data_IF_973524863136
#
_entry.id   IF_973524863136
#
_cell.length_a   1.000
_cell.length_b   1.000
_cell.length_c   1.000
_cell.angle_alpha   90.00
_cell.angle_beta   90.00
_cell.angle_gamma   90.00
#
_symmetry.space_group_name_H-M   'P 1'
#
loop_
_entity.id
_entity.type
_entity.pdbx_description
1 polymer ?
#
# COMPACT_ATOMS: atom_id res chain seq x y z
N UNK A 1 -26.46 -24.59 -56.69
CA UNK A 1 -25.43 -25.34 -57.44
C UNK A 1 -24.76 -24.44 -56.44
N UNK A 2 -23.76 -24.93 -56.09
CA UNK A 2 -22.70 -25.48 -55.89
C UNK A 2 -21.38 -24.91 -55.30
N UNK A 3 -20.80 -24.92 -54.58
CA UNK A 3 -19.35 -25.66 -54.37
C UNK A 3 -18.57 -25.12 -54.39
N UNK A 4 -17.52 -24.88 -53.43
CA UNK A 4 -15.94 -24.81 -53.56
C UNK A 4 -14.99 -24.66 -52.19
N UNK A 5 -14.69 -25.69 -51.31
CA UNK A 5 -13.58 -26.11 -51.42
C UNK A 5 -12.31 -25.32 -51.52
N UNK A 6 -11.24 -25.88 -50.75
CA UNK A 6 -10.32 -26.66 -49.62
C UNK A 6 -9.42 -25.73 -49.43
N UNK A 7 -8.24 -26.85 -48.27
CA UNK A 7 -7.43 -26.77 -47.51
C UNK A 7 -7.16 -25.82 -46.06
N UNK A 8 -6.76 -26.43 -45.59
CA UNK A 8 -6.07 -27.12 -44.07
C UNK A 8 -4.52 -27.39 -44.31
N UNK A 9 -4.33 -26.94 -43.23
CA UNK A 9 -2.95 -27.56 -42.68
C UNK A 9 -2.19 -28.07 -41.21
N UNK A 10 -2.67 -29.30 -40.70
CA UNK A 10 -2.17 -29.43 -39.53
C UNK A 10 -0.82 -29.12 -39.23
N UNK A 11 0.13 -29.17 -38.25
CA UNK A 11 0.09 -30.23 -37.21
C UNK A 11 1.14 -30.03 -36.40
N UNK A 12 0.80 -30.59 -34.62
CA UNK A 12 1.45 -31.71 -34.49
C UNK A 12 1.27 -31.75 -32.90
N UNK A 13 1.26 -32.48 -32.18
CA UNK A 13 1.67 -32.85 -30.53
C UNK A 13 2.70 -33.53 -30.77
N UNK A 14 3.29 -33.86 -29.34
CA UNK A 14 3.46 -34.71 -28.33
C UNK A 14 4.17 -33.74 -26.89
N UNK A 15 3.67 -34.41 -25.88
CA UNK A 15 3.17 -36.17 -25.10
C UNK A 15 3.91 -36.14 -23.39
N UNK A 16 2.94 -36.26 -22.38
CA UNK A 16 3.44 -36.98 -21.81
C UNK A 16 4.30 -37.86 -21.59
N UNK A 17 5.55 -38.00 -20.63
CA UNK A 17 4.77 -39.49 -19.68
C UNK A 17 4.59 -38.84 -18.45
N UNK A 18 4.13 -40.19 -17.59
CA UNK A 18 3.22 -40.54 -16.45
C UNK A 18 4.47 -40.90 -15.51
N UNK A 19 4.57 -40.41 -13.94
CA UNK A 19 4.71 -41.43 -12.87
C UNK A 19 5.87 -42.11 -12.74
N UNK A 20 6.80 -42.28 -11.51
CA UNK A 20 5.82 -42.77 -10.29
C UNK A 20 6.73 -42.11 -9.11
N UNK A 21 5.72 -42.18 -7.39
CA UNK A 21 6.21 -41.69 -6.39
C UNK A 21 7.58 -42.46 -5.76
N UNK A 22 8.15 -41.39 -4.91
CA UNK A 22 8.63 -42.25 -3.63
C UNK A 22 9.51 -41.21 -2.73
N UNK A 23 8.78 -41.75 -1.33
CA UNK A 23 9.31 -40.76 0.00
C UNK A 23 10.34 -41.69 0.13
N UNK A 24 11.81 -41.09 0.43
CA UNK A 24 11.34 -40.93 1.99
C UNK A 24 11.88 -39.95 3.05
N UNK A 25 11.27 -39.91 4.22
CA UNK A 25 12.14 -39.52 5.43
C UNK A 25 13.99 -39.36 5.42
N UNK A 26 14.08 -38.45 5.91
CA UNK A 26 15.26 -38.48 6.34
C UNK A 26 16.28 -36.88 7.47
N UNK A 27 16.37 -37.13 8.17
CA UNK A 27 16.29 -36.25 9.82
C UNK A 27 17.60 -35.87 9.60
N UNK A 28 17.70 -34.51 10.35
CA UNK A 28 18.84 -33.93 11.20
C UNK A 28 19.80 -32.97 10.02
N UNK A 29 19.90 -31.70 10.62
CA UNK A 29 20.84 -30.95 10.53
C UNK A 29 20.81 -29.54 10.91
N UNK A 30 20.66 -28.45 12.24
CA UNK A 30 20.95 -27.37 12.14
C UNK A 30 22.32 -26.84 11.80
N UNK A 31 22.57 -25.58 11.72
CA UNK A 31 24.21 -25.51 11.47
C UNK A 31 24.16 -24.06 12.68
N UNK A 32 24.94 -23.58 13.27
CA UNK A 32 24.73 -22.54 14.20
C UNK A 32 25.35 -21.71 14.17
N UNK A 33 24.89 -20.23 14.72
CA UNK A 33 25.10 -18.98 15.16
C UNK A 33 26.79 -18.62 15.50
N UNK A 34 27.05 -18.12 14.98
CA UNK A 34 28.30 -17.43 15.17
C UNK A 34 28.60 -15.97 13.59
N UNK A 35 29.27 -15.20 14.47
CA UNK A 35 28.75 -13.77 13.95
C UNK A 35 30.10 -12.81 12.89
N UNK A 36 29.39 -11.85 12.70
CA UNK A 36 30.11 -10.66 11.97
C UNK A 36 31.11 -11.26 10.89
N UNK A 37 30.70 -10.16 9.37
CA UNK A 37 32.05 -9.90 8.65
C UNK A 37 30.94 -9.00 7.52
N UNK A 38 30.09 -7.92 7.40
CA UNK A 38 30.20 -7.63 5.75
C UNK A 38 31.07 -7.37 5.19
N UNK A 39 31.10 -7.62 3.77
CA UNK A 39 32.23 -7.25 3.13
C UNK A 39 31.91 -6.17 1.92
N UNK A 40 31.97 -4.79 2.55
CA UNK A 40 31.38 -3.63 2.19
C UNK A 40 32.59 -3.51 1.65
N UNK A 41 32.59 -2.81 0.26
CA UNK A 41 34.19 -2.23 -0.51
C UNK A 41 34.54 -3.13 -1.35
N UNK A 42 34.84 -3.33 -2.59
CA UNK A 42 35.32 -2.92 -3.60
C UNK A 42 35.13 -3.15 -5.00
N UNK A 43 34.76 -2.13 -5.87
CA UNK A 43 34.83 -2.38 -7.15
C UNK A 43 35.01 -0.69 -7.69
N UNK A 44 35.85 -0.61 -8.49
CA UNK A 44 36.68 1.11 -8.59
C UNK A 44 35.33 1.37 -9.48
N UNK A 45 35.19 2.92 -9.77
CA UNK A 45 34.19 4.05 -10.20
C UNK A 45 34.89 4.20 -11.80
N UNK A 46 34.61 3.87 -12.92
CA UNK A 46 34.76 4.48 -14.32
C UNK A 46 34.39 5.82 -14.33
N UNK A 47 34.86 6.79 -14.37
CA UNK A 47 34.39 8.01 -14.75
C UNK A 47 33.39 8.42 -16.43
N UNK A 48 32.28 8.22 -16.48
CA UNK A 48 31.40 8.01 -17.50
C UNK A 48 30.72 9.49 -17.62
N UNK A 49 31.09 9.93 -18.26
CA UNK A 49 31.14 11.48 -19.19
C UNK A 49 29.18 11.78 -18.58
N UNK A 50 28.80 13.24 -18.23
CA UNK A 50 27.27 13.42 -17.77
C UNK A 50 26.99 13.78 -19.38
N UNK A 51 25.57 12.85 -19.20
CA UNK A 51 24.94 12.55 -20.48
C UNK A 51 23.94 13.94 -20.25
N UNK A 52 23.53 14.62 -21.31
CA UNK A 52 23.08 15.85 -21.36
C UNK A 52 21.81 16.17 -20.06
N UNK A 53 21.38 16.53 -19.21
CA UNK A 53 20.32 16.54 -18.61
C UNK A 53 19.23 16.50 -19.28
N UNK A 54 17.98 16.10 -19.09
CA UNK A 54 16.46 16.33 -19.57
C UNK A 54 16.46 17.22 -19.35
N UNK A 55 15.84 18.50 -20.41
CA UNK A 55 15.48 20.04 -20.56
C UNK A 55 13.82 19.65 -19.54
N UNK A 56 14.25 20.16 -18.42
CA UNK A 56 13.05 19.73 -17.53
C UNK A 56 11.93 20.19 -17.89
N UNK A 57 10.70 19.35 -17.73
CA UNK A 57 9.34 19.53 -18.57
C UNK A 57 9.22 20.76 -17.83
N UNK A 58 8.17 21.94 -18.70
CA UNK A 58 7.92 22.41 -18.35
C UNK A 58 6.32 22.24 -17.33
N UNK A 59 5.82 22.71 -16.39
CA UNK A 59 4.81 22.14 -16.01
C UNK A 59 3.44 22.72 -16.66
N UNK A 60 3.76 24.11 -17.49
CA UNK A 60 2.63 24.50 -18.05
C UNK A 60 3.24 24.86 -19.79
N UNK A 61 2.14 24.57 -20.95
CA UNK A 61 2.60 24.75 -22.46
C UNK A 61 2.77 26.40 -22.56
N UNK A 62 4.08 26.62 -23.41
CA UNK A 62 4.37 27.77 -23.81
C UNK A 62 2.91 28.59 -24.10
N UNK A 63 1.90 28.36 -24.71
CA UNK A 63 0.96 28.95 -24.87
C UNK A 63 -0.10 29.43 -23.96
N UNK A 64 -0.11 28.43 -23.13
CA UNK A 64 -0.73 28.75 -21.84
C UNK A 64 -0.23 29.59 -20.75
N UNK A 65 1.13 29.47 -20.86
CA UNK A 65 1.96 30.80 -20.11
C UNK A 65 1.60 32.54 -21.02
N UNK A 66 1.70 31.97 -22.20
CA UNK A 66 1.71 33.60 -23.42
C UNK A 66 0.27 34.12 -22.60
N UNK A 67 -0.79 33.21 -22.28
CA UNK A 67 -2.65 33.80 -22.03
C UNK A 67 -2.06 34.55 -20.50
N UNK A 68 -1.86 33.96 -19.27
CA UNK A 68 -1.37 34.21 -18.40
C UNK A 68 -0.60 35.25 -18.17
N UNK A 69 0.28 35.42 -19.24
CA UNK A 69 1.33 36.59 -19.12
C UNK A 69 0.14 38.25 -19.29
N UNK A 70 -0.76 37.59 -20.15
CA UNK A 70 -1.47 38.49 -20.94
C UNK A 70 -2.61 39.19 -19.99
N UNK A 71 -2.79 37.65 -19.32
CA UNK A 71 -4.33 38.33 -17.94
C UNK A 71 -3.09 38.78 -16.93
N UNK A 72 -2.34 38.52 -16.60
CA UNK A 72 -1.69 39.47 -15.54
C UNK A 72 -1.57 41.10 -15.24
N UNK A 73 -1.51 41.96 -14.86
CA UNK A 73 -1.53 43.01 -14.53
C UNK A 73 -0.16 43.42 -14.43
N UNK A 74 0.37 44.35 -15.59
CA UNK A 74 1.72 44.13 -15.42
C UNK A 74 1.86 45.39 -14.45
N UNK A 75 3.34 44.59 -13.40
CA UNK A 75 3.64 45.10 -12.45
C UNK A 75 5.19 45.64 -12.63
N UNK A 76 5.12 47.32 -12.51
CA UNK A 76 6.43 47.53 -12.31
C UNK A 76 6.40 47.51 -10.88
N UNK A 77 7.64 46.86 -10.69
CA UNK A 77 8.45 47.18 -9.37
C UNK A 77 9.08 48.28 -9.35
N UNK A 78 9.26 48.88 -7.94
CA UNK A 78 9.65 50.28 -7.61
C UNK A 78 11.52 49.78 -7.75
N UNK A 79 11.42 51.39 -8.09
CA UNK A 79 13.13 51.31 -8.72
C UNK A 79 14.16 50.48 -7.36
N UNK A 80 15.09 49.70 -7.97
CA UNK A 80 15.88 49.11 -6.74
C UNK A 80 16.61 50.32 -5.79
N UNK A 81 17.15 50.74 -4.80
CA UNK A 81 17.59 51.67 -3.97
C UNK A 81 19.16 50.90 -4.30
N UNK A 82 19.53 51.95 -4.55
CA UNK A 82 21.46 51.12 -4.72
C UNK A 82 21.76 51.11 -3.62
N UNK A 83 22.45 49.67 -3.88
CA UNK A 83 23.56 49.06 -2.53
C UNK A 83 24.51 50.09 -2.16
N UNK A 84 24.89 50.25 -0.95
CA UNK A 84 25.71 50.34 -0.42
C UNK A 84 26.75 49.10 -0.45
N UNK A 85 28.03 49.78 -1.04
CA UNK A 85 29.31 49.00 -0.78
C UNK A 85 29.62 48.73 0.35
N UNK A 86 29.62 47.71 1.38
CA UNK A 86 31.03 46.93 1.79
C UNK A 86 30.51 45.76 2.29
N UNK A 87 30.41 44.61 1.40
CA UNK A 87 31.31 43.83 1.87
C UNK A 87 32.32 43.33 2.48
N UNK A 88 32.18 43.69 4.03
CA UNK A 88 33.41 42.94 5.20
C UNK A 88 33.45 40.96 4.76
N UNK A 89 34.40 40.53 4.59
CA UNK A 89 34.56 39.23 4.56
C UNK A 89 33.35 38.94 5.69
N UNK A 90 32.30 38.24 5.78
CA UNK A 90 31.51 37.43 6.61
C UNK A 90 32.50 36.50 7.09
N UNK A 91 32.82 36.00 7.97
CA UNK A 91 33.47 34.76 8.47
C UNK A 91 32.51 34.07 8.75
N UNK A 92 33.03 32.70 7.90
CA UNK A 92 32.30 31.53 8.12
C UNK A 92 31.61 30.77 9.77
N UNK A 93 32.69 31.64 9.94
CA UNK A 93 31.68 31.09 11.87
C UNK A 93 30.88 31.67 12.31
N UNK A 94 30.76 33.03 11.91
CA UNK A 94 30.18 33.86 12.13
C UNK A 94 28.37 34.08 11.75
N UNK A 95 28.49 33.27 10.45
CA UNK A 95 27.06 32.53 9.56
C UNK A 95 26.35 32.52 10.40
N UNK A 96 26.51 31.42 10.99
CA UNK A 96 25.77 30.10 12.30
C UNK A 96 24.85 31.21 13.11
N UNK A 97 25.82 32.74 13.57
CA UNK A 97 24.62 33.02 13.70
C UNK A 97 23.52 33.55 13.46
N UNK A 98 22.17 33.47 13.41
CA UNK A 98 20.70 33.97 12.75
C UNK A 98 20.98 35.61 13.29
N UNK A 99 20.94 36.30 11.75
CA UNK A 99 20.94 38.00 11.66
C UNK A 99 20.06 38.58 13.17
N UNK A 100 18.76 37.64 13.81
CA UNK A 100 18.40 38.04 14.95
C UNK A 100 18.58 38.29 16.29
N UNK A 101 19.88 37.30 15.91
CA UNK A 101 20.58 37.64 17.24
C UNK A 101 20.51 36.52 18.44
N UNK A 102 19.11 36.09 18.07
CA UNK A 102 19.16 34.69 19.01
C UNK A 102 19.01 33.30 18.57
N UNK A 103 19.73 33.16 19.91
CA UNK A 103 20.87 31.86 19.76
C UNK A 103 19.30 30.23 19.52
N UNK A 104 19.96 29.35 18.35
CA UNK A 104 18.96 28.75 17.83
C UNK A 104 19.19 27.66 19.09
N UNK A 105 18.83 26.86 19.86
CA UNK A 105 19.02 25.51 20.36
C UNK A 105 19.26 24.54 19.07
N UNK A 106 20.25 23.37 19.60
CA UNK A 106 20.18 22.24 19.13
C UNK A 106 18.86 21.59 18.87
N UNK A 107 17.98 20.93 17.61
CA UNK A 107 17.30 20.28 17.59
C UNK A 107 17.29 18.91 18.14
N UNK A 108 16.57 18.87 19.08
CA UNK A 108 16.44 17.73 19.91
C UNK A 108 14.86 16.69 19.36
N UNK A 109 15.21 15.07 19.00
CA UNK A 109 13.83 14.41 18.89
C UNK A 109 13.90 13.50 20.05
N UNK A 110 13.01 14.01 20.82
CA UNK A 110 12.50 12.95 21.65
C UNK A 110 11.80 11.41 20.82
N UNK A 111 11.89 10.36 20.68
CA UNK A 111 11.59 9.12 20.26
C UNK A 111 11.13 8.28 21.90
N UNK A 112 9.75 8.73 21.80
CA UNK A 112 9.45 7.81 22.62
C UNK A 112 8.39 6.83 21.87
N UNK A 113 8.15 5.02 22.65
CA UNK A 113 7.53 4.01 22.11
C UNK A 113 6.33 4.57 21.81
N UNK A 114 5.45 4.86 20.66
CA UNK A 114 4.20 4.64 20.29
C UNK A 114 3.26 3.91 21.54
N UNK A 115 2.30 4.56 22.43
CA UNK A 115 1.92 3.78 23.15
C UNK A 115 0.42 2.48 22.18
N UNK A 116 0.92 1.33 22.70
CA UNK A 116 -0.15 0.10 22.06
C UNK A 116 -1.56 0.33 21.94
N UNK A 117 -2.04 0.36 20.54
CA UNK A 117 -3.25 0.91 20.29
C UNK A 117 -3.96 -0.82 20.53
N UNK A 118 -4.86 -0.61 21.72
CA UNK A 118 -5.64 -1.68 22.29
C UNK A 118 -6.86 -2.05 21.36
N UNK A 119 -7.00 -3.42 20.68
CA UNK A 119 -8.08 -4.03 19.98
C UNK A 119 -9.38 -4.89 20.72
N UNK A 120 -10.25 -4.50 20.65
CA UNK A 120 -11.55 -5.37 20.88
C UNK A 120 -10.85 -6.97 21.25
N UNK A 121 -10.70 -7.57 20.31
CA UNK A 121 -9.99 -8.70 20.04
C UNK A 121 -8.62 -8.98 21.06
N UNK A 122 -7.59 -7.69 20.91
CA UNK A 122 -6.27 -7.82 21.94
C UNK A 122 -6.29 -8.00 23.57
N UNK A 123 -8.22 -7.01 23.93
CA UNK A 123 -8.31 -6.59 25.38
C UNK A 123 -9.29 -7.85 25.93
N UNK A 124 -10.18 -8.78 24.94
CA UNK A 124 -11.11 -9.32 25.68
C UNK A 124 -10.69 -10.60 25.30
N UNK A 125 -11.44 -11.65 25.82
CA UNK A 125 -10.94 -13.46 25.96
C UNK A 125 -12.28 -13.36 25.08
N UNK A 126 -12.03 -14.63 24.38
CA UNK A 126 -13.26 -15.20 23.43
C UNK A 126 -14.31 -15.23 23.53
N UNK A 127 -15.23 -15.65 25.16
CA UNK A 127 -16.56 -15.25 25.62
C UNK A 127 -16.78 -13.81 25.73
N UNK A 128 -15.23 -13.29 26.15
CA UNK A 128 -16.25 -11.55 26.44
C UNK A 128 -16.39 -10.64 24.58
N UNK A 129 -15.63 -11.24 23.75
CA UNK A 129 -15.78 -10.93 22.33
C UNK A 129 -17.18 -11.14 21.96
N UNK A 130 -17.52 -12.74 22.29
CA UNK A 130 -18.93 -12.86 21.88
C UNK A 130 -19.76 -12.48 22.18
N UNK A 131 -19.94 -12.20 23.57
CA UNK A 131 -20.66 -11.02 24.09
C UNK A 131 -20.93 -9.96 23.68
N UNK A 132 -19.75 -9.08 23.42
CA UNK A 132 -19.67 -8.11 22.97
C UNK A 132 -20.75 -7.62 21.56
N UNK A 133 -19.83 -9.11 20.69
CA UNK A 133 -20.51 -9.30 19.65
C UNK A 133 -22.52 -9.33 20.00
N UNK A 134 -22.64 -10.03 20.09
CA UNK A 134 -24.26 -10.55 20.61
C UNK A 134 -24.54 -9.10 20.80
N UNK A 135 -24.22 -8.17 21.67
CA UNK A 135 -24.78 -6.87 22.17
C UNK A 135 -24.66 -5.84 21.51
N UNK A 136 -23.83 -5.84 19.95
CA UNK A 136 -23.54 -5.30 19.12
C UNK A 136 -24.68 -5.52 17.78
N UNK A 137 -24.60 -6.63 17.36
CA UNK A 137 -25.31 -7.35 16.35
C UNK A 137 -26.63 -7.82 16.69
N UNK A 138 -26.77 -8.30 17.76
CA UNK A 138 -28.17 -9.38 18.25
C UNK A 138 -28.85 -8.67 19.16
N UNK A 139 -29.14 -7.20 18.63
CA UNK A 139 -30.14 -6.37 18.96
C UNK A 139 -32.32 -6.68 18.78
N UNK A 140 -32.74 -6.16 19.40
CA UNK A 140 -34.05 -6.45 19.31
C UNK A 140 -34.91 -6.74 17.83
N UNK A 141 -34.24 -5.89 16.72
CA UNK A 141 -34.34 -5.89 15.38
C UNK A 141 -34.19 -7.72 14.97
N UNK A 142 -33.09 -7.83 15.09
CA UNK A 142 -32.04 -9.05 14.48
C UNK A 142 -33.10 -10.18 15.79
N UNK A 143 -33.29 -10.12 16.82
CA UNK A 143 -34.40 -10.80 17.14
C UNK A 143 -35.75 -11.37 16.77
N UNK A 144 -36.85 -10.21 16.19
CA UNK A 144 -37.82 -9.79 16.11
C UNK A 144 -37.50 -10.95 14.10
N UNK A 145 -36.38 -10.24 13.56
CA UNK A 145 -36.64 -11.03 12.13
C UNK A 145 -36.14 -12.74 12.47
N UNK A 146 -35.30 -12.84 13.28
CA UNK A 146 -34.90 -14.35 13.32
C UNK A 146 -35.47 -15.03 14.46
N UNK A 147 -36.60 -14.69 14.63
CA UNK A 147 -37.58 -15.00 16.10
C UNK A 147 -38.16 -16.82 15.93
N UNK A 148 -38.07 -17.32 14.64
CA UNK A 148 -38.10 -18.56 14.08
C UNK A 148 -37.22 -19.26 13.75
N UNK A 149 -35.61 -18.78 14.62
CA UNK A 149 -34.61 -19.90 13.84
C UNK A 149 -34.76 -21.16 15.16
N UNK A 150 -34.22 -22.10 14.29
CA UNK A 150 -34.67 -23.61 15.26
C UNK A 150 -32.98 -23.63 15.50
N UNK A 151 -33.06 -23.35 16.83
CA UNK A 151 -31.32 -23.81 17.81
C UNK A 151 -30.93 -24.71 17.43
N UNK A 152 -31.53 -25.97 16.69
CA UNK A 152 -31.05 -27.28 16.41
C UNK A 152 -30.52 -27.37 15.07
N UNK A 153 -30.68 -26.59 14.15
CA UNK A 153 -30.45 -26.52 12.54
C UNK A 153 -30.41 -25.46 12.31
N UNK A 154 -28.78 -25.21 12.89
CA UNK A 154 -28.25 -23.67 12.30
C UNK A 154 -26.92 -23.37 13.13
N UNK A 155 -26.29 -22.59 13.12
CA UNK A 155 -25.29 -21.47 13.66
C UNK A 155 -25.88 -21.44 14.72
N UNK A 156 -25.36 -20.75 16.08
CA UNK A 156 -26.17 -20.67 16.93
C UNK A 156 -25.87 -19.23 16.69
N UNK A 157 -26.33 -18.55 18.39
CA UNK A 157 -26.54 -16.68 18.23
C UNK A 157 -24.90 -16.53 18.61
N UNK A 158 -24.09 -16.88 19.40
CA UNK A 158 -22.86 -16.74 19.51
C UNK A 158 -22.15 -16.84 17.90
N UNK A 159 -22.15 -17.66 17.44
CA UNK A 159 -21.25 -17.95 16.34
C UNK A 159 -21.85 -17.03 15.26
N UNK A 160 -23.12 -16.67 14.73
CA UNK A 160 -23.70 -15.88 13.68
C UNK A 160 -22.88 -13.98 14.09
N UNK A 161 -23.25 -13.95 15.71
CA UNK A 161 -22.56 -12.69 16.03
C UNK A 161 -20.74 -12.59 15.87
N UNK A 162 -20.14 -13.67 16.14
CA UNK A 162 -19.05 -13.51 15.83
C UNK A 162 -18.60 -13.59 14.08
N UNK A 163 -19.19 -14.49 13.49
CA UNK A 163 -19.33 -13.94 12.26
C UNK A 163 -19.77 -12.92 11.50
N UNK A 164 -20.46 -11.73 11.91
CA UNK A 164 -20.43 -10.39 11.46
C UNK A 164 -19.57 -9.88 12.49
N UNK A 165 -18.82 -10.09 13.34
CA UNK A 165 -17.80 -9.20 14.01
C UNK A 165 -16.79 -9.25 13.27
N UNK A 166 -16.24 -10.47 12.76
CA UNK A 166 -15.30 -10.46 11.94
C UNK A 166 -15.44 -10.05 10.28
N UNK A 167 -16.50 -10.20 10.02
CA UNK A 167 -16.84 -9.44 8.61
C UNK A 167 -16.78 -7.65 9.01
N UNK A 168 -17.25 -7.21 10.24
CA UNK A 168 -16.77 -5.64 10.14
C UNK A 168 -15.50 -5.22 10.32
N UNK A 169 -14.86 -6.08 11.52
CA UNK A 169 -13.42 -6.17 11.09
C UNK A 169 -13.20 -6.25 9.94
N UNK A 170 -13.26 -7.36 8.89
CA UNK A 170 -12.27 -7.21 8.07
C UNK A 170 -12.85 -5.86 7.06
N UNK A 171 -14.68 -5.09 6.81
CA UNK A 171 -14.71 -4.24 6.37
C UNK A 171 -14.03 -2.86 6.50
N UNK A 172 -13.62 -2.77 8.52
CA UNK A 172 -13.03 -1.68 8.27
C UNK A 172 -11.28 -1.29 7.96
N UNK A 173 -10.31 -2.82 8.46
CA UNK A 173 -9.27 -3.13 7.58
C UNK A 173 -9.54 -3.23 6.29
N UNK A 174 -10.21 -3.11 5.79
CA UNK A 174 -10.27 -2.96 4.15
C UNK A 174 -10.42 -1.43 3.83
N UNK A 175 -11.42 -0.78 4.28
CA UNK A 175 -11.51 0.56 4.39
C UNK A 175 -10.29 1.68 4.48
N UNK A 176 -9.71 1.51 5.74
CA UNK A 176 -8.36 1.75 6.73
C UNK A 176 -6.77 1.76 5.41
N UNK A 177 -6.78 0.77 4.83
CA UNK A 177 -5.93 0.18 4.19
C UNK A 177 -6.52 0.76 2.37
N UNK A 178 -8.09 1.12 1.70
CA UNK A 178 -8.30 1.84 0.98
C UNK A 178 -7.76 3.07 1.03
N UNK A 179 -7.93 3.68 2.10
CA UNK A 179 -7.87 5.08 2.68
C UNK A 179 -6.12 5.37 2.24
N UNK A 180 -5.32 4.38 2.85
CA UNK A 180 -3.78 4.54 3.07
C UNK A 180 -3.69 4.83 1.08
N UNK A 181 -4.06 3.53 0.43
CA UNK A 181 -4.07 3.41 -0.94
C UNK A 181 -3.93 4.91 -1.56
N UNK A 182 -5.29 5.41 -1.44
CA UNK A 182 -5.64 6.82 -1.50
C UNK A 182 -4.42 7.96 -1.32
N UNK A 183 -4.19 8.05 0.09
CA UNK A 183 -3.16 8.99 0.19
C UNK A 183 -1.67 8.72 -0.41
N UNK A 184 -1.66 7.40 -0.55
CA UNK A 184 0.00 6.99 -1.61
C UNK A 184 -0.69 7.35 -2.81
N UNK A 185 -2.13 7.51 -3.47
CA UNK A 185 -2.21 7.59 -4.89
C UNK A 185 -1.66 9.39 -5.20
N UNK A 186 -2.02 9.76 -4.25
CA UNK A 186 -2.06 11.70 -3.95
C UNK A 186 -0.53 11.80 -4.45
N UNK A 187 0.33 10.90 -3.95
CA UNK A 187 1.76 11.23 -3.77
C UNK A 187 2.57 10.67 -4.94
N UNK A 188 2.16 9.11 -5.39
CA UNK A 188 3.10 8.30 -6.24
C UNK A 188 1.75 7.38 -6.81
N UNK A 189 0.82 7.47 -7.75
CA UNK A 189 -0.01 7.35 -8.49
C UNK A 189 0.67 5.70 -8.66
N UNK A 190 1.81 5.48 -9.31
CA UNK A 190 1.91 4.06 -10.05
C UNK A 190 1.67 3.36 -8.40
N UNK A 191 2.67 3.23 -7.37
CA UNK A 191 2.38 2.67 -6.09
C UNK A 191 1.30 2.54 -5.64
N UNK A 192 0.35 4.13 -5.36
CA UNK A 192 -1.13 3.66 -5.15
C UNK A 192 -1.85 3.16 -5.79
N UNK A 193 -1.94 2.28 -7.29
CA UNK A 193 -2.44 1.77 -7.70
C UNK A 193 -2.40 0.31 -7.40
N UNK A 194 -1.18 0.21 -7.12
CA UNK A 194 -0.24 -1.32 -6.82
C UNK A 194 -1.13 -2.10 -5.37
N UNK A 195 -0.79 -0.92 -4.48
CA UNK A 195 -1.81 -1.25 -3.44
C UNK A 195 -2.66 -0.88 -3.30
N UNK A 196 -3.54 -0.95 -4.00
CA UNK A 196 -4.66 -0.79 -4.24
C UNK A 196 -5.36 -2.29 -4.94
N UNK A 197 -4.31 -2.23 -5.53
CA UNK A 197 -5.02 -3.65 -6.12
C UNK A 197 -4.59 -5.21 -5.51
N UNK A 198 -3.62 -5.19 -4.41
CA UNK A 198 -3.56 -6.34 -3.62
C UNK A 198 -4.34 -5.90 -1.99
N UNK A 199 -4.80 -4.75 -1.51
CA UNK A 199 -6.02 -4.41 -0.91
C UNK A 199 -7.24 -5.14 -1.41
N UNK A 200 -7.48 -5.05 -2.92
CA UNK A 200 -8.78 -5.20 -3.14
C UNK A 200 -8.79 -7.41 -3.18
N UNK A 201 -7.21 -7.77 -3.58
CA UNK A 201 -6.91 -9.36 -3.63
C UNK A 201 -6.91 -9.76 -2.09
N UNK A 202 -6.20 -9.22 -1.26
CA UNK A 202 -6.35 -9.33 0.35
C UNK A 202 -7.86 -9.76 0.66
N UNK A 203 -8.68 -8.55 0.65
CA UNK A 203 -10.05 -8.69 1.29
C UNK A 203 -10.71 -9.52 0.30
N UNK A 204 -10.68 -9.88 -1.16
CA UNK A 204 -11.73 -10.22 -1.34
C UNK A 204 -12.23 -11.82 -0.82
N UNK A 205 -12.69 -11.98 -0.22
CA UNK A 205 -12.93 -13.33 0.03
C UNK A 205 -13.57 -14.29 -1.21
N UNK A 206 -12.45 -15.05 -1.57
CA UNK A 206 -12.64 -16.74 -2.52
C UNK A 206 -13.29 -17.33 -1.60
N UNK A 207 -14.47 -17.38 -2.00
CA UNK A 207 -15.52 -18.08 -1.63
C UNK A 207 -16.19 -18.62 -2.98
N UNK A 208 -15.71 -19.70 -3.13
CA UNK A 208 -16.86 -20.41 -4.14
C UNK A 208 -17.58 -19.84 -5.38
N UNK A 209 -17.55 -18.98 -5.76
CA UNK A 209 -18.11 -18.70 -7.08
C UNK A 209 -18.16 -19.75 -8.27
N UNK A 210 -18.21 -20.59 -8.10
CA UNK A 210 -17.56 -21.56 -9.34
C UNK A 210 -18.96 -22.35 -9.56
N UNK A 211 -19.57 -21.55 -10.64
CA UNK A 211 -20.80 -21.96 -11.63
C UNK A 211 -20.68 -22.85 -12.08
N UNK A 212 -19.61 -23.75 -12.03
CA UNK A 212 -19.52 -24.65 -12.60
C UNK A 212 -20.47 -25.85 -12.54
N UNK A 213 -21.28 -25.82 -13.92
CA UNK A 213 -22.05 -26.52 -14.46
C UNK A 213 -21.61 -28.05 -14.44
N UNK A 214 -22.70 -28.69 -13.16
CA UNK A 214 -22.99 -30.50 -12.96
C UNK A 214 -23.01 -30.71 -14.78
N UNK A 215 -21.97 -31.36 -15.03
CA UNK A 215 -21.43 -31.93 -16.26
C UNK A 215 -22.69 -33.00 -16.16
N UNK A 216 -23.49 -32.93 -17.43
CA UNK A 216 -23.91 -34.43 -17.82
C UNK A 216 -23.36 -35.35 -17.97
N UNK A 217 -23.62 -36.52 -17.03
CA UNK A 217 -23.64 -38.12 -17.37
C UNK A 217 -24.16 -38.35 -18.69
#
# INVERSE_FOLDING_TARGET
MALTASALAQESVPAVPTQPATLPATVSATPPLAPGENPVLATPATPTTPAPRPRRARAISPEVAAQLAAASPKYAPPAPKPATPSAEEEDLRETDKPRNGIIRLPKYIVTQPRPPVFSERAITTDKGLADIAMKRYLNETYRALNAFTLPLFGASKEQVAMSMYEEDERLRNMADMSDLARMVTATDKAAGLYVKREVQETFVREGNFDWRPLSRR
#
